data_IF_654298886244
#
_entry.id   IF_654298886244
#
_cell.length_a   1.000
_cell.length_b   1.000
_cell.length_c   1.000
_cell.angle_alpha   90.00
_cell.angle_beta   90.00
_cell.angle_gamma   90.00
#
_symmetry.space_group_name_H-M   'P 1'
#
loop_
_entity.id
_entity.type
_entity.pdbx_description
1 polymer ?
#
# COMPACT_ATOMS: atom_id res chain seq x y z
N UNK A 1 -28.41 6.86 -19.40
CA UNK A 1 -29.02 8.42 -19.18
C UNK A 1 -29.82 8.20 -20.90
N UNK A 2 -30.72 9.71 -21.19
CA UNK A 2 -31.88 9.66 -22.38
C UNK A 2 -31.08 9.56 -23.67
N UNK A 3 -29.72 9.57 -23.70
CA UNK A 3 -29.07 9.56 -25.25
C UNK A 3 -28.83 8.69 -25.62
N UNK A 4 -28.29 7.73 -24.70
CA UNK A 4 -27.67 6.39 -24.74
C UNK A 4 -28.76 4.83 -24.59
N UNK A 5 -29.81 5.16 -23.61
CA UNK A 5 -30.91 4.03 -22.78
C UNK A 5 -31.25 3.46 -24.46
N UNK A 6 -30.69 1.98 -24.25
CA UNK A 6 -30.88 1.07 -24.94
C UNK A 6 -30.22 1.38 -26.84
N UNK A 7 -29.65 2.42 -27.08
CA UNK A 7 -29.20 2.48 -27.92
C UNK A 7 -27.34 2.17 -28.52
N UNK A 8 -27.30 1.56 -29.28
CA UNK A 8 -26.13 0.65 -30.06
C UNK A 8 -25.14 2.03 -29.72
N UNK A 9 -25.28 3.07 -30.19
CA UNK A 9 -24.45 4.11 -30.37
C UNK A 9 -23.99 5.26 -28.74
N UNK A 10 -24.68 4.59 -27.54
CA UNK A 10 -24.19 5.38 -26.37
C UNK A 10 -22.42 5.24 -26.46
N UNK A 11 -22.05 4.85 -26.45
CA UNK A 11 -20.45 4.82 -26.35
C UNK A 11 -19.92 5.98 -27.18
N UNK A 12 -20.43 6.04 -28.07
CA UNK A 12 -19.98 7.32 -29.41
C UNK A 12 -20.85 8.95 -28.83
N UNK A 13 -22.31 8.71 -28.19
CA UNK A 13 -22.66 9.59 -27.98
C UNK A 13 -21.58 10.65 -27.13
N UNK A 14 -21.22 11.37 -27.10
CA UNK A 14 -20.08 12.21 -26.76
C UNK A 14 -21.07 13.39 -25.78
N UNK A 15 -21.87 14.16 -26.27
CA UNK A 15 -22.51 15.43 -25.95
C UNK A 15 -24.29 15.27 -25.91
N UNK A 16 -24.78 15.62 -24.88
CA UNK A 16 -26.52 15.62 -24.56
C UNK A 16 -26.83 17.06 -25.69
N UNK A 17 -27.30 17.24 -26.61
CA UNK A 17 -28.04 18.25 -27.19
C UNK A 17 -29.55 18.79 -27.14
N UNK A 18 -30.21 19.95 -27.19
CA UNK A 18 -31.29 20.52 -27.51
C UNK A 18 -32.45 19.46 -26.88
N UNK A 19 -32.97 18.66 -27.57
CA UNK A 19 -34.19 17.96 -26.53
C UNK A 19 -33.82 16.99 -25.66
N UNK A 20 -32.44 16.65 -25.81
CA UNK A 20 -32.41 15.75 -24.77
C UNK A 20 -32.03 16.10 -23.33
N UNK A 21 -31.57 17.33 -23.56
CA UNK A 21 -31.03 18.32 -22.35
C UNK A 21 -32.13 18.64 -21.85
N UNK A 22 -33.19 19.25 -22.56
CA UNK A 22 -34.34 19.43 -21.74
C UNK A 22 -35.12 18.39 -21.08
N UNK A 23 -35.13 17.18 -21.77
CA UNK A 23 -35.76 16.30 -21.24
C UNK A 23 -35.29 15.26 -19.65
N UNK A 24 -33.46 15.33 -20.02
CA UNK A 24 -32.79 15.20 -18.70
C UNK A 24 -33.24 16.33 -17.42
N UNK A 25 -32.96 17.64 -18.17
CA UNK A 25 -33.79 18.91 -16.80
C UNK A 25 -34.89 18.16 -16.45
N UNK A 26 -36.10 18.06 -17.00
CA UNK A 26 -37.34 18.00 -16.81
C UNK A 26 -37.71 16.68 -15.71
N UNK A 27 -36.78 15.50 -16.12
CA UNK A 27 -36.98 14.39 -15.54
C UNK A 27 -36.31 14.21 -14.22
N UNK A 28 -35.42 15.15 -13.99
CA UNK A 28 -34.94 15.44 -12.65
C UNK A 28 -35.17 16.17 -12.06
N UNK A 29 -36.27 17.58 -12.62
CA UNK A 29 -36.74 18.70 -12.27
C UNK A 29 -35.25 19.56 -11.92
N UNK A 30 -34.73 19.51 -12.53
CA UNK A 30 -33.74 20.84 -12.49
C UNK A 30 -33.97 22.32 -12.83
N UNK A 31 -34.19 23.55 -11.71
CA UNK A 31 -34.53 24.71 -11.98
C UNK A 31 -33.88 25.45 -12.84
N UNK A 32 -33.69 25.10 -14.51
CA UNK A 32 -32.64 25.96 -14.88
C UNK A 32 -33.89 26.41 -16.21
N UNK A 33 -34.47 27.54 -16.75
CA UNK A 33 -35.04 27.92 -17.30
C UNK A 33 -35.21 27.41 -19.00
N UNK A 34 -35.82 27.81 -19.19
CA UNK A 34 -36.31 26.93 -21.10
C UNK A 34 -35.50 27.73 -22.23
N UNK A 35 -34.98 29.15 -21.71
CA UNK A 35 -33.75 29.47 -22.49
C UNK A 35 -32.11 29.66 -22.50
N UNK A 36 -32.07 29.43 -20.98
CA UNK A 36 -31.19 28.80 -20.45
C UNK A 36 -30.73 27.17 -20.84
N UNK A 37 -31.30 26.12 -20.37
CA UNK A 37 -31.75 24.91 -20.94
C UNK A 37 -30.52 24.12 -21.88
N UNK A 38 -29.76 24.97 -23.08
CA UNK A 38 -29.02 24.45 -24.22
C UNK A 38 -27.54 24.87 -23.78
N UNK A 39 -27.35 25.89 -22.86
CA UNK A 39 -26.35 26.16 -22.34
C UNK A 39 -25.51 25.28 -21.17
N UNK A 40 -26.37 24.72 -20.74
CA UNK A 40 -25.96 23.53 -19.43
C UNK A 40 -25.72 24.13 -18.71
N UNK A 41 -25.89 25.27 -18.01
CA UNK A 41 -25.07 25.78 -17.00
C UNK A 41 -25.02 25.16 -15.57
N UNK A 42 -24.36 25.57 -14.98
CA UNK A 42 -23.84 24.74 -13.77
C UNK A 42 -25.16 25.43 -12.34
N UNK A 43 -26.00 24.11 -11.97
CA UNK A 43 -26.83 24.78 -11.05
C UNK A 43 -26.27 24.17 -10.15
N UNK A 44 -26.07 25.40 -8.67
CA UNK A 44 -26.08 25.36 -7.57
C UNK A 44 -27.42 25.55 -7.09
N UNK A 45 -28.15 24.69 -5.68
CA UNK A 45 -29.03 24.80 -4.83
C UNK A 45 -28.98 25.81 -4.10
N UNK A 46 -30.28 26.46 -4.14
CA UNK A 46 -29.90 27.74 -2.50
C UNK A 46 -29.71 27.38 -1.18
N UNK A 47 -28.63 28.14 -0.71
CA UNK A 47 -28.26 27.52 0.72
C UNK A 47 -29.10 26.98 1.61
N UNK A 48 -30.65 27.62 1.65
CA UNK A 48 -31.23 26.95 2.45
C UNK A 48 -31.96 26.18 2.21
N UNK A 49 -31.92 25.54 0.85
CA UNK A 49 -32.75 24.37 -0.09
C UNK A 49 -32.78 23.28 1.03
N UNK A 50 -33.17 22.26 1.14
CA UNK A 50 -33.18 20.61 1.70
C UNK A 50 -31.82 19.99 1.73
N UNK A 51 -31.82 19.98 0.15
CA UNK A 51 -30.49 19.64 -0.32
C UNK A 51 -28.90 20.16 0.34
N UNK A 52 -29.01 21.49 0.37
CA UNK A 52 -27.51 21.91 0.97
C UNK A 52 -27.74 21.48 2.64
N UNK A 53 -28.84 21.43 3.08
CA UNK A 53 -29.11 21.89 4.78
C UNK A 53 -28.71 20.14 4.88
N UNK A 54 -29.13 19.50 4.09
CA UNK A 54 -29.15 18.11 4.46
C UNK A 54 -27.04 17.31 4.14
N UNK A 55 -26.68 17.88 2.83
CA UNK A 55 -25.58 17.88 2.50
C UNK A 55 -24.27 18.18 3.92
N UNK A 56 -24.52 19.64 4.41
CA UNK A 56 -23.68 20.13 5.16
C UNK A 56 -24.02 19.15 6.61
N UNK A 57 -25.32 18.75 7.35
CA UNK A 57 -25.52 18.22 8.45
C UNK A 57 -24.32 16.71 8.14
N UNK A 58 -24.92 16.00 7.07
CA UNK A 58 -24.01 15.02 6.69
C UNK A 58 -22.52 15.17 6.88
N UNK A 59 -21.76 16.49 6.27
CA UNK A 59 -20.26 16.40 6.51
C UNK A 59 -19.81 16.96 7.40
N UNK A 60 -21.07 17.55 8.45
CA UNK A 60 -20.67 18.13 10.23
C UNK A 60 -20.46 16.83 10.81
N UNK A 61 -21.26 16.02 10.66
CA UNK A 61 -21.58 14.64 11.26
C UNK A 61 -20.21 13.88 10.75
N UNK A 62 -19.75 13.87 10.09
CA UNK A 62 -18.65 13.39 9.32
C UNK A 62 -17.17 13.81 10.09
N UNK A 63 -17.19 15.59 10.55
CA UNK A 63 -16.08 15.69 10.73
C UNK A 63 -15.53 17.15 9.89
N UNK A 64 -16.58 17.51 9.09
CA UNK A 64 -16.42 18.44 7.97
C UNK A 64 -16.40 18.12 6.68
N UNK A 65 -15.70 18.90 5.60
CA UNK A 65 -15.79 18.83 4.01
C UNK A 65 -14.44 17.54 4.00
N UNK A 66 -14.43 16.78 3.16
CA UNK A 66 -13.08 16.01 3.06
C UNK A 66 -11.73 16.79 3.39
N UNK A 67 -10.96 15.93 3.59
CA UNK A 67 -9.75 16.30 4.10
C UNK A 67 -9.06 17.51 3.21
N UNK A 68 -8.48 18.19 3.41
CA UNK A 68 -7.68 18.62 2.91
C UNK A 68 -6.47 17.89 2.22
N UNK A 69 -6.15 17.82 1.17
CA UNK A 69 -4.76 16.56 0.67
C UNK A 69 -3.30 17.49 0.69
N UNK A 70 -2.55 17.18 1.06
CA UNK A 70 -1.25 17.72 1.29
C UNK A 70 -0.67 17.24 0.79
N UNK A 71 0.37 18.19 0.17
CA UNK A 71 1.91 17.18 -0.60
C UNK A 71 2.92 16.82 0.02
N UNK A 72 3.22 17.27 1.28
CA UNK A 72 4.40 17.33 1.70
C UNK A 72 3.44 16.64 4.04
N UNK A 73 4.66 16.00 4.71
CA UNK A 73 3.94 15.95 5.84
C UNK A 73 5.34 16.37 6.37
N UNK A 74 5.26 16.78 7.87
CA UNK A 74 6.38 16.56 8.72
C UNK A 74 7.44 15.67 8.44
N UNK A 75 9.15 15.94 8.37
CA UNK A 75 10.06 15.07 7.76
C UNK A 75 10.05 13.84 9.31
N UNK A 76 10.10 12.68 9.28
CA UNK A 76 10.69 11.41 10.03
C UNK A 76 12.15 11.97 10.37
N UNK A 77 12.63 11.73 11.53
CA UNK A 77 13.78 11.30 11.48
C UNK A 77 14.45 9.92 11.70
N UNK A 78 14.45 9.46 10.40
CA UNK A 78 15.10 8.58 9.86
C UNK A 78 16.96 7.92 10.44
N UNK A 79 16.85 7.16 11.36
CA UNK A 79 18.30 6.66 11.96
C UNK A 79 19.09 6.57 10.87
N UNK A 80 20.21 6.70 11.35
CA UNK A 80 21.58 7.09 10.53
C UNK A 80 22.13 5.49 9.66
N UNK A 81 22.68 5.15 8.96
CA UNK A 81 22.67 4.03 8.40
C UNK A 81 23.64 2.88 9.50
N UNK A 82 24.11 3.57 10.09
CA UNK A 82 24.71 2.29 11.30
C UNK A 82 23.68 1.69 12.27
N UNK A 83 22.51 1.75 12.07
CA UNK A 83 21.51 1.25 12.51
C UNK A 83 21.23 -0.09 12.06
N UNK A 84 22.32 -0.25 10.65
CA UNK A 84 22.15 -1.31 10.44
C UNK A 84 23.40 -2.28 10.34
N UNK A 85 24.33 -1.75 10.94
CA UNK A 85 25.66 -2.35 11.22
C UNK A 85 25.78 -3.95 11.30
N UNK A 86 25.19 -4.48 12.29
CA UNK A 86 25.05 -5.91 11.94
C UNK A 86 24.89 -6.99 10.49
N UNK A 87 24.09 -5.89 9.12
CA UNK A 87 24.40 -6.60 8.04
C UNK A 87 25.33 -5.63 7.52
N UNK A 88 25.74 -4.63 7.38
CA UNK A 88 27.08 -4.18 7.03
C UNK A 88 28.01 -5.03 6.76
N UNK A 89 28.50 -5.65 8.09
CA UNK A 89 29.56 -6.59 8.58
C UNK A 89 29.31 -7.45 7.76
N UNK A 90 28.57 -7.66 6.88
CA UNK A 90 28.66 -8.89 6.41
C UNK A 90 28.35 -10.23 7.16
N UNK A 91 28.07 -11.64 6.87
CA UNK A 91 27.96 -12.51 7.91
C UNK A 91 28.56 -13.60 8.45
N UNK A 92 29.39 -13.52 8.35
CA UNK A 92 30.55 -14.24 8.41
C UNK A 92 30.89 -15.56 7.96
N UNK A 93 31.07 -16.66 8.43
CA UNK A 93 30.81 -18.02 8.09
C UNK A 93 29.22 -18.41 7.83
N UNK A 94 28.46 -17.53 8.25
CA UNK A 94 27.16 -17.73 8.79
C UNK A 94 26.51 -17.73 7.04
N UNK A 95 25.61 -18.49 6.87
CA UNK A 95 24.86 -18.16 5.69
C UNK A 95 23.57 -17.88 5.80
N UNK A 96 22.94 -16.60 5.45
CA UNK A 96 21.41 -16.01 5.65
C UNK A 96 20.56 -15.69 4.19
N UNK A 97 19.48 -15.59 4.31
CA UNK A 97 19.19 -15.64 2.98
C UNK A 97 18.46 -13.69 3.38
N UNK A 98 18.19 -13.29 2.15
CA UNK A 98 17.51 -11.94 1.74
C UNK A 98 16.34 -11.71 2.59
N UNK A 99 15.79 -12.66 2.53
CA UNK A 99 14.36 -12.81 3.16
C UNK A 99 14.75 -12.02 4.79
N UNK A 100 15.61 -13.39 5.16
CA UNK A 100 16.40 -12.79 7.21
C UNK A 100 16.81 -12.24 7.07
N UNK A 101 17.88 -11.36 6.13
CA UNK A 101 17.66 -9.81 6.37
C UNK A 101 17.02 -8.98 6.84
N UNK A 102 16.14 -8.53 5.38
CA UNK A 102 14.67 -7.99 5.82
C UNK A 102 14.23 -8.22 7.22
N UNK A 103 13.76 -8.94 7.71
CA UNK A 103 13.24 -9.62 9.00
C UNK A 103 14.04 -8.75 9.91
N UNK A 104 15.71 -8.67 9.95
CA UNK A 104 16.25 -7.92 10.59
C UNK A 104 16.31 -6.72 10.78
N UNK A 105 16.24 -6.22 10.11
CA UNK A 105 16.53 -5.00 9.18
C UNK A 105 14.69 -4.74 9.49
N UNK A 106 13.77 -5.13 9.31
CA UNK A 106 12.31 -4.49 10.42
C UNK A 106 12.26 -4.53 12.02
N UNK A 107 13.03 -5.28 12.30
CA UNK A 107 13.32 -5.53 13.86
C UNK A 107 14.35 -4.78 14.11
N UNK A 108 15.20 -4.04 13.37
CA UNK A 108 15.83 -2.59 14.14
C UNK A 108 15.43 -1.72 14.15
N UNK A 109 14.65 -1.31 12.74
CA UNK A 109 13.78 0.04 12.54
C UNK A 109 12.70 -0.40 13.83
N UNK A 110 12.07 -1.49 13.92
CA UNK A 110 11.04 -1.18 14.88
C UNK A 110 11.43 -0.99 16.83
N UNK A 111 12.82 -1.40 17.15
CA UNK A 111 13.24 -0.86 18.44
C UNK A 111 13.41 0.74 18.29
N UNK A 112 13.75 1.58 16.99
CA UNK A 112 14.18 3.00 17.02
C UNK A 112 12.75 3.30 17.23
N UNK A 113 12.89 4.25 18.81
CA UNK A 113 11.61 5.15 19.13
C UNK A 113 10.99 6.01 18.48
N UNK A 114 11.69 6.27 17.27
CA UNK A 114 11.34 7.81 16.78
C UNK A 114 10.17 6.47 15.95
N UNK A 115 10.74 5.82 15.12
CA UNK A 115 10.05 5.41 13.82
C UNK A 115 9.39 4.59 13.78
N UNK A 116 9.37 3.95 15.25
CA UNK A 116 9.02 2.16 15.21
C UNK A 116 7.07 2.43 15.23
N UNK A 117 6.22 3.38 15.63
CA UNK A 117 4.93 3.43 15.59
C UNK A 117 4.40 3.51 13.97
N UNK A 118 5.44 4.45 13.11
CA UNK A 118 5.31 4.50 11.92
C UNK A 118 5.07 3.33 10.98
N UNK A 119 5.82 2.17 11.62
CA UNK A 119 5.93 1.00 10.81
C UNK A 119 4.59 0.64 10.09
N UNK A 120 4.46 -0.18 9.54
CA UNK A 120 3.00 -1.20 8.87
C UNK A 120 3.68 -2.20 8.22
N UNK A 121 4.01 -3.12 9.02
CA UNK A 121 4.02 -4.82 8.42
C UNK A 121 2.83 -5.09 7.77
N UNK A 122 2.85 -5.58 6.08
CA UNK A 122 1.76 -5.98 5.63
C UNK A 122 1.65 -7.21 5.30
N UNK A 123 1.03 -8.15 5.57
CA UNK A 123 1.53 -9.65 4.95
C UNK A 123 0.30 -10.21 4.83
N UNK A 124 0.37 -11.33 3.36
CA UNK A 124 -1.46 -12.17 3.69
C UNK A 124 -1.54 -12.91 4.83
N UNK A 125 -1.76 -14.22 4.44
CA UNK A 125 -1.30 -14.95 5.94
C UNK A 125 0.06 -16.21 6.21
N UNK A 126 0.75 -15.65 5.40
CA UNK A 126 1.85 -16.43 5.02
C UNK A 126 3.10 -15.76 5.86
N UNK A 127 3.01 -15.10 7.21
CA UNK A 127 4.22 -14.57 7.83
C UNK A 127 5.32 -15.44 8.16
N UNK A 128 5.06 -16.71 8.56
CA UNK A 128 5.99 -17.63 8.68
C UNK A 128 6.73 -17.77 7.40
N UNK A 129 6.22 -18.23 6.39
CA UNK A 129 7.11 -18.30 4.64
C UNK A 129 7.96 -17.14 4.95
N UNK A 130 7.87 -15.57 5.10
CA UNK A 130 8.82 -14.74 5.23
C UNK A 130 9.24 -14.68 6.26
N UNK A 131 9.50 -15.52 7.31
CA UNK A 131 10.38 -15.66 8.40
C UNK A 131 9.80 -14.64 9.85
N UNK A 132 8.62 -13.92 9.67
CA UNK A 132 8.43 -12.48 10.47
C UNK A 132 7.22 -12.96 11.94
N UNK A 133 7.31 -14.10 11.82
CA UNK A 133 6.90 -14.83 12.79
C UNK A 133 7.23 -14.45 14.06
N UNK A 134 8.41 -14.50 14.71
CA UNK A 134 8.73 -13.85 15.70
C UNK A 134 8.80 -12.24 16.17
N UNK A 135 8.00 -11.59 15.30
CA UNK A 135 7.11 -10.11 15.23
C UNK A 135 6.29 -10.58 15.50
N UNK A 136 5.37 -11.17 15.89
CA UNK A 136 4.42 -11.19 16.44
C UNK A 136 4.08 -11.05 18.34
N UNK A 137 4.89 -11.80 18.64
CA UNK A 137 5.57 -11.71 20.18
C UNK A 137 5.92 -9.77 20.50
N UNK A 138 6.72 -9.34 19.51
CA UNK A 138 6.77 -7.82 20.05
C UNK A 138 5.81 -6.91 19.07
N UNK A 139 5.28 -7.10 17.87
CA UNK A 139 4.32 -6.11 17.48
C UNK A 139 2.89 -6.69 17.40
N UNK A 140 2.36 -7.40 17.69
CA UNK A 140 1.26 -8.39 17.12
C UNK A 140 0.68 -8.45 15.99
N UNK A 141 -0.34 -9.15 15.92
CA UNK A 141 -1.17 -9.01 14.58
C UNK A 141 -2.30 -8.17 14.93
N UNK A 142 -2.47 -6.95 14.13
CA UNK A 142 -3.77 -6.12 14.46
C UNK A 142 -5.26 -6.81 14.27
N UNK A 143 -5.97 -6.68 15.48
CA UNK A 143 -7.63 -7.23 15.32
C UNK A 143 -8.15 -6.16 16.07
N UNK A 144 -9.49 -5.89 15.68
CA UNK A 144 -10.03 -4.56 16.24
C UNK A 144 -10.99 -4.96 17.52
N UNK A 145 -10.88 -6.28 17.51
CA UNK A 145 -11.49 -7.06 18.52
C UNK A 145 -11.04 -8.08 19.42
N UNK A 146 -9.94 -7.86 18.91
CA UNK A 146 -8.58 -8.50 19.66
C UNK A 146 -8.94 -10.17 19.35
N UNK A 147 -7.53 -10.76 20.02
CA UNK A 147 -8.07 -11.88 20.01
C UNK A 147 -9.28 -13.18 20.82
N UNK A 148 -9.79 -13.72 19.37
CA UNK A 148 -11.16 -14.22 20.19
C UNK A 148 -10.97 -16.11 19.78
N UNK A 149 -10.03 -16.55 20.04
CA UNK A 149 -9.66 -18.26 19.94
C UNK A 149 -8.09 -18.20 20.03
N UNK A 150 -7.82 -19.44 20.58
CA UNK A 150 -6.76 -20.11 21.02
C UNK A 150 -6.50 -20.67 19.98
N UNK A 151 -5.34 -20.74 19.15
CA UNK A 151 -4.74 -21.66 17.99
C UNK A 151 -4.29 -23.60 18.73
N UNK A 152 -5.20 -23.64 18.01
CA UNK A 152 -5.43 -25.75 18.46
C UNK A 152 -3.75 -26.35 18.54
N UNK A 153 -2.85 -25.65 17.64
CA UNK A 153 -1.50 -26.08 17.73
C UNK A 153 -0.72 -25.31 18.89
N UNK A 154 -1.08 -24.49 19.95
CA UNK A 154 -0.64 -23.21 20.32
C UNK A 154 0.23 -23.88 21.24
N UNK A 155 0.38 -25.20 21.77
CA UNK A 155 1.91 -25.51 22.31
C UNK A 155 2.75 -26.53 21.22
N UNK A 156 2.61 -26.14 20.50
CA UNK A 156 3.27 -26.99 19.60
C UNK A 156 3.82 -25.87 18.86
N UNK A 157 3.85 -24.86 18.35
CA UNK A 157 4.58 -24.22 17.56
C UNK A 157 4.60 -22.59 18.02
N UNK A 158 5.04 -21.87 17.50
CA UNK A 158 5.13 -20.39 17.80
C UNK A 158 3.97 -19.41 18.35
N UNK A 159 4.28 -18.47 18.67
CA UNK A 159 3.26 -17.99 19.72
C UNK A 159 2.92 -17.07 18.60
N UNK A 160 1.82 -17.25 18.73
CA UNK A 160 0.91 -16.20 17.71
C UNK A 160 -0.22 -14.90 19.04
N UNK A 161 -0.57 -14.05 18.08
CA UNK A 161 -0.94 -13.33 19.21
C UNK A 161 -1.46 -11.90 18.11
N UNK A 162 -2.61 -12.00 18.13
CA UNK A 162 -3.99 -10.33 17.84
C UNK A 162 -4.09 -9.37 19.09
N UNK A 163 -3.92 -8.62 18.85
CA UNK A 163 -4.19 -7.26 19.57
C UNK A 163 -4.59 -6.11 19.16
N UNK A 164 -5.57 -5.13 20.10
CA UNK A 164 -6.16 -3.95 18.97
C UNK A 164 -5.38 -3.07 19.20
N UNK A 165 -4.05 -3.21 19.69
CA UNK A 165 -2.69 -2.67 19.22
C UNK A 165 -1.44 -3.09 18.53
N UNK A 166 -2.06 -3.96 17.91
CA UNK A 166 -1.03 -5.08 17.01
C UNK A 166 -1.05 -4.27 16.00
N UNK A 167 0.42 -4.60 15.44
CA UNK A 167 0.85 -3.13 14.23
C UNK A 167 1.13 -4.30 12.55
N UNK A 168 1.20 -5.44 12.58
CA UNK A 168 1.14 -6.37 11.33
C UNK A 168 -0.54 -6.27 11.21
N UNK A 169 -0.53 -5.81 9.97
CA UNK A 169 -1.76 -6.06 8.58
C UNK A 169 -1.78 -7.22 8.45
N UNK A 170 -2.45 -8.77 8.93
CA UNK A 170 -2.69 -9.96 8.29
C UNK A 170 -3.75 -10.16 7.44
N UNK A 171 -3.59 -9.80 6.42
CA UNK A 171 -4.64 -9.24 5.59
C UNK A 171 -5.66 -10.26 4.95
N UNK A 172 -5.08 -11.66 4.98
CA UNK A 172 -5.43 -12.79 4.23
C UNK A 172 -4.96 -13.00 2.82
N UNK A 173 -5.11 -14.08 1.93
CA UNK A 173 -4.56 -14.51 0.81
C UNK A 173 -5.65 -13.29 0.20
N UNK A 174 -5.24 -12.41 -0.04
CA UNK A 174 -5.88 -11.10 -0.73
C UNK A 174 -4.81 -10.18 -1.29
N UNK A 175 -4.12 -10.54 -2.38
CA UNK A 175 -3.26 -9.26 -2.87
C UNK A 175 -3.65 -8.03 -3.10
N UNK A 176 -5.02 -7.58 -3.32
CA UNK A 176 -5.87 -6.55 -3.85
C UNK A 176 -5.99 -5.87 -2.25
N UNK A 177 -6.84 -6.49 -1.71
CA UNK A 177 -7.19 -6.17 -0.09
C UNK A 177 -5.64 -5.60 0.77
N UNK A 178 -4.17 -6.17 0.27
CA UNK A 178 -3.62 -6.13 0.99
C UNK A 178 -2.87 -4.75 0.75
N UNK A 179 -2.83 -4.74 -0.90
CA UNK A 179 -2.16 -3.19 -1.13
C UNK A 179 -3.47 -2.42 -1.74
N UNK A 180 -4.95 -2.60 -0.93
CA UNK A 180 -5.46 -1.54 -0.69
C UNK A 180 -4.84 -0.73 0.87
N UNK A 181 -4.94 -1.92 1.30
CA UNK A 181 -4.65 -1.32 2.93
C UNK A 181 -2.83 -0.77 3.05
N UNK A 182 -2.15 -0.82 2.38
CA UNK A 182 -0.99 -0.77 1.30
C UNK A 182 -0.74 1.20 1.01
N UNK A 183 -2.09 0.83 0.59
CA UNK A 183 -1.85 2.52 -0.54
C UNK A 183 -2.81 3.06 0.50
N UNK A 184 -3.72 2.92 1.81
CA UNK A 184 -3.96 3.80 2.47
C UNK A 184 -3.00 3.91 3.32
N UNK A 185 -2.20 3.35 4.15
CA UNK A 185 -0.74 3.38 4.94
C UNK A 185 -0.03 4.52 3.82
N UNK A 186 0.31 4.09 2.47
CA UNK A 186 1.19 4.46 1.97
C UNK A 186 1.07 6.41 1.67
N UNK A 187 0.02 6.34 1.42
CA UNK A 187 -0.89 8.04 1.21
C UNK A 187 -1.47 8.97 2.44
N UNK A 188 -1.13 8.32 3.44
CA UNK A 188 -1.51 8.91 4.88
C UNK A 188 -0.98 10.29 4.81
N UNK A 189 0.21 10.52 4.92
CA UNK A 189 0.60 11.70 4.80
C UNK A 189 -0.18 13.08 3.73
N UNK A 190 -0.89 12.53 2.83
CA UNK A 190 -1.70 13.48 2.23
C UNK A 190 -2.77 13.76 2.80
N UNK A 191 -3.81 12.66 3.09
CA UNK A 191 -4.95 12.23 3.76
C UNK A 191 -5.00 13.01 4.70
N UNK A 192 -4.09 12.46 6.06
CA UNK A 192 -4.30 12.80 7.64
C UNK A 192 -2.91 13.37 8.09
N UNK A 193 -2.21 13.56 7.48
CA UNK A 193 -1.29 14.50 7.52
C UNK A 193 -0.43 13.41 8.50
N UNK A 194 -0.03 12.45 8.20
CA UNK A 194 0.72 11.34 9.35
C UNK A 194 1.06 10.22 8.30
N UNK A 195 2.61 10.52 8.30
CA UNK A 195 3.53 9.69 7.75
C UNK A 195 3.49 7.93 8.37
N UNK A 196 2.72 7.24 7.38
CA UNK A 196 3.22 5.99 7.61
C UNK A 196 4.10 5.30 6.79
N UNK A 197 4.94 4.04 7.12
CA UNK A 197 6.25 3.41 6.34
C UNK A 197 6.03 1.84 6.56
N UNK A 198 4.69 1.31 5.47
CA UNK A 198 4.54 0.63 5.02
C UNK A 198 5.48 -0.28 4.12
N UNK A 199 5.27 -1.72 4.85
CA UNK A 199 6.47 -2.74 4.18
C UNK A 199 5.40 -3.81 4.35
N UNK A 200 5.01 -3.63 2.41
CA UNK A 200 3.91 -4.93 1.58
C UNK A 200 5.30 -6.22 1.27
N UNK A 201 4.95 -7.58 1.99
CA UNK A 201 5.64 -8.58 1.61
C UNK A 201 4.40 -9.61 0.88
N UNK A 202 5.28 -10.12 -0.32
CA UNK A 202 4.31 -11.32 -1.01
C UNK A 202 4.87 -11.66 -1.98
N UNK A 203 3.89 -12.72 -2.88
CA UNK A 203 4.94 -13.79 -3.59
C UNK A 203 5.36 -12.69 -4.68
N UNK A 204 6.71 -13.15 -4.75
CA UNK A 204 7.03 -12.06 -6.17
C UNK A 204 6.11 -12.78 -7.32
N UNK A 205 6.29 -13.36 -7.66
CA UNK A 205 5.35 -14.38 -8.93
C UNK A 205 4.11 -13.58 -8.89
N UNK A 206 3.39 -13.16 -8.01
CA UNK A 206 2.07 -13.19 -7.84
C UNK A 206 1.70 -11.28 -8.09
N UNK A 207 2.49 -10.54 -7.84
CA UNK A 207 2.75 -9.59 -6.97
C UNK A 207 2.03 -8.73 -8.25
N UNK A 208 2.78 -8.24 -9.27
CA UNK A 208 2.45 -7.38 -10.00
C UNK A 208 1.18 -7.57 -10.99
N UNK A 209 1.36 -9.55 -11.76
CA UNK A 209 0.22 -9.75 -11.90
C UNK A 209 -1.36 -9.83 -11.90
N UNK A 210 -0.96 -9.47 -10.35
CA UNK A 210 -2.66 -9.08 -9.44
C UNK A 210 -2.96 -7.91 -9.04
N UNK A 211 -2.02 -7.55 -8.81
CA UNK A 211 -1.88 -5.40 -8.12
C UNK A 211 -1.63 -4.61 -9.13
N UNK A 212 -1.04 -5.14 -10.33
CA UNK A 212 -0.47 -3.66 -11.55
C UNK A 212 -1.54 -2.78 -11.74
N UNK A 213 -2.71 -2.64 -11.76
CA UNK A 213 -3.59 -1.91 -12.10
C UNK A 213 -3.75 -1.10 -10.53
N UNK A 214 -3.37 -1.73 -9.59
CA UNK A 214 -3.45 -0.83 -8.33
C UNK A 214 -2.52 -0.38 -7.67
N UNK A 215 -1.20 -0.87 -8.83
CA UNK A 215 0.22 0.06 -8.62
C UNK A 215 0.43 1.24 -9.41
N UNK A 216 0.01 0.98 -10.66
CA UNK A 216 -0.42 2.24 -11.54
C UNK A 216 -1.01 3.43 -10.30
N UNK A 217 -2.56 3.07 -10.18
CA UNK A 217 -3.06 3.99 -9.22
C UNK A 217 -2.65 4.34 -8.24
N UNK A 218 -1.68 3.90 -7.32
CA UNK A 218 -0.91 4.03 -6.12
C UNK A 218 0.07 5.36 -6.31
N UNK A 219 0.70 5.02 -7.69
CA UNK A 219 1.67 5.64 -8.54
C UNK A 219 1.37 7.37 -8.62
N UNK A 220 0.14 7.19 -9.22
CA UNK A 220 -0.52 8.27 -9.33
C UNK A 220 -1.23 9.13 -8.52
N UNK A 221 -1.20 8.40 -7.29
CA UNK A 221 -2.09 8.74 -5.83
C UNK A 221 -0.29 9.76 -5.29
N UNK A 222 0.69 9.35 -5.93
CA UNK A 222 2.48 9.54 -5.26
C UNK A 222 2.54 8.89 -3.78
N UNK A 223 1.75 7.73 -3.89
CA UNK A 223 2.28 6.48 -2.70
C UNK A 223 3.42 6.47 -2.23
N UNK A 224 3.84 6.51 -0.88
CA UNK A 224 5.00 6.13 -0.58
C UNK A 224 5.24 4.78 0.52
N UNK A 225 5.84 3.73 0.09
CA UNK A 225 6.68 2.94 0.60
C UNK A 225 6.95 1.55 -0.06
N UNK A 226 7.06 0.93 0.73
CA UNK A 226 7.80 -0.56 0.03
C UNK A 226 7.30 -1.76 -0.24
N UNK A 227 7.28 -2.19 -1.47
CA UNK A 227 6.61 -3.15 -1.79
C UNK A 227 7.79 -4.11 -2.04
N UNK A 228 7.50 -5.89 -1.35
CA UNK A 228 8.61 -6.64 -1.51
C UNK A 228 8.24 -8.11 -1.82
N UNK A 229 8.89 -8.28 -2.89
CA UNK A 229 8.75 -9.47 -3.67
C UNK A 229 9.49 -10.11 -3.08
N UNK A 230 8.56 -11.49 -2.04
CA UNK A 230 9.31 -12.78 -1.52
C UNK A 230 9.12 -14.00 -2.39
N UNK A 231 9.96 -14.80 -1.95
CA UNK A 231 10.52 -15.82 -2.57
C UNK A 231 10.48 -15.54 -4.30
N UNK A 232 11.37 -14.56 -4.44
CA UNK A 232 11.60 -14.17 -5.63
C UNK A 232 12.94 -15.12 -6.50
N UNK A 233 12.74 -15.53 -7.25
CA UNK A 233 13.92 -16.82 -8.12
C UNK A 233 13.31 -17.94 -9.04
N UNK A 234 14.17 -18.62 -9.40
CA UNK A 234 13.69 -19.11 -10.82
C UNK A 234 14.10 -20.55 -10.41
N UNK A 235 15.00 -21.26 -9.36
CA UNK A 235 15.79 -22.66 -9.49
C UNK A 235 15.67 -22.98 -7.76
N UNK A 236 15.80 -22.18 -6.81
CA UNK A 236 15.88 -22.36 -5.48
C UNK A 236 14.81 -22.11 -4.86
N UNK A 237 13.34 -22.32 -5.32
CA UNK A 237 12.28 -22.38 -4.97
C UNK A 237 11.89 -23.95 -4.59
N UNK A 238 12.56 -24.70 -3.24
CA UNK A 238 12.59 -25.88 -2.56
C UNK A 238 11.10 -26.10 -2.67
N UNK A 239 10.57 -26.95 -2.97
CA UNK A 239 8.69 -27.31 -2.51
C UNK A 239 7.53 -26.64 -3.49
N UNK A 240 8.15 -25.63 -3.63
CA UNK A 240 7.21 -24.31 -4.11
C UNK A 240 6.93 -24.79 -5.44
N UNK A 241 7.23 -25.17 -6.37
CA UNK A 241 6.89 -25.20 -7.87
C UNK A 241 6.89 -24.53 -8.42
N UNK A 242 5.72 -24.53 -9.88
CA UNK A 242 6.44 -23.44 -11.18
C UNK A 242 5.64 -22.07 -10.88
N UNK A 243 4.70 -22.50 -10.36
CA UNK A 243 4.28 -21.54 -10.30
C UNK A 243 4.35 -19.82 -9.24
N UNK A 244 5.32 -20.51 -8.86
CA UNK A 244 6.33 -19.30 -8.24
C UNK A 244 7.54 -18.88 -8.37
N UNK A 245 8.00 -19.32 -9.76
CA UNK A 245 9.26 -18.81 -10.62
C UNK A 245 9.14 -17.35 -10.80
N UNK A 246 9.70 -16.19 -10.27
CA UNK A 246 9.29 -15.16 -10.64
C UNK A 246 10.75 -14.80 -11.85
N UNK A 247 10.47 -14.11 -12.97
CA UNK A 247 11.51 -13.42 -13.96
C UNK A 247 11.38 -12.48 -14.82
N UNK A 248 9.93 -11.45 -14.38
CA UNK A 248 9.70 -10.80 -14.82
C UNK A 248 8.39 -9.39 -14.28
N UNK A 249 8.80 -9.82 -12.94
CA UNK A 249 8.41 -8.67 -11.82
C UNK A 249 9.30 -7.52 -11.74
N UNK A 250 10.22 -7.63 -12.39
CA UNK A 250 10.90 -6.19 -12.31
C UNK A 250 10.59 -5.72 -13.47
N UNK A 251 10.72 -6.67 -15.05
CA UNK A 251 9.86 -5.39 -16.12
C UNK A 251 8.75 -5.06 -15.71
N UNK A 252 7.43 -5.35 -15.06
CA UNK A 252 6.30 -4.83 -14.75
C UNK A 252 7.06 -3.99 -13.78
N UNK A 253 7.66 -3.55 -12.67
CA UNK A 253 7.89 -2.28 -11.94
C UNK A 253 8.70 -1.22 -12.57
N UNK A 254 9.31 -1.43 -13.98
CA UNK A 254 10.31 -0.55 -14.49
C UNK A 254 9.23 0.03 -15.13
N UNK A 255 8.25 -0.01 -15.73
CA UNK A 255 6.67 0.21 -16.76
C UNK A 255 6.71 1.90 -15.70
N UNK A 256 6.32 1.84 -14.39
CA UNK A 256 6.28 2.36 -13.57
C UNK A 256 6.98 3.31 -13.15
N UNK A 257 6.88 5.28 -13.59
CA UNK A 257 7.44 6.03 -13.22
C UNK A 257 8.26 6.46 -11.90
N UNK A 258 7.30 6.60 -11.55
CA UNK A 258 7.98 6.30 -9.87
C UNK A 258 7.88 5.15 -8.83
N UNK A 259 8.21 4.20 -9.64
CA UNK A 259 8.54 2.72 -8.83
C UNK A 259 10.03 2.43 -9.01
N UNK A 260 10.75 2.68 -8.02
CA UNK A 260 11.73 2.22 -7.62
C UNK A 260 12.29 1.01 -7.37
N UNK A 261 13.02 0.20 -8.58
CA UNK A 261 13.11 -1.15 -8.52
C UNK A 261 14.43 -2.08 -7.78
N UNK A 262 14.74 -3.33 -6.91
CA UNK A 262 16.25 -3.59 -6.94
C UNK A 262 16.13 -4.64 -6.48
N UNK A 263 16.78 -5.86 -6.90
CA UNK A 263 17.11 -7.34 -6.50
C UNK A 263 18.23 -7.24 -6.20
N UNK A 264 18.69 -7.19 -4.73
CA UNK A 264 20.01 -6.88 -4.03
C UNK A 264 20.22 -8.46 -4.17
N UNK A 265 21.26 -9.19 -3.80
CA UNK A 265 21.84 -10.46 -3.63
C UNK A 265 22.37 -10.57 -2.26
N UNK A 266 23.05 -9.02 -1.39
CA UNK A 266 23.16 -9.26 0.01
C UNK A 266 22.81 -8.79 0.77
N UNK A 267 22.55 -8.71 2.47
CA UNK A 267 22.68 -8.42 3.32
C UNK A 267 22.49 -6.85 3.04
N UNK A 268 23.96 -6.62 2.95
CA UNK A 268 24.37 -4.95 3.14
C UNK A 268 23.79 -4.04 2.06
N UNK A 269 23.61 -5.11 1.20
CA UNK A 269 23.11 -4.29 -0.44
C UNK A 269 21.50 -3.94 0.01
N UNK A 270 20.52 -4.87 0.36
CA UNK A 270 19.37 -4.20 1.33
C UNK A 270 19.18 -3.44 2.10
N UNK A 271 19.99 -3.55 3.07
CA UNK A 271 20.31 -2.29 3.94
C UNK A 271 20.48 -0.59 3.60
N UNK A 272 21.26 -0.53 2.46
CA UNK A 272 21.67 0.45 1.84
C UNK A 272 20.38 0.63 1.33
N UNK A 273 19.56 0.10 0.33
CA UNK A 273 18.39 0.26 -0.25
C UNK A 273 17.39 0.62 0.64
N UNK A 274 17.19 0.04 1.39
CA UNK A 274 15.88 0.56 2.76
C UNK A 274 16.38 1.73 3.20
N UNK A 275 17.83 1.97 4.50
CA UNK A 275 17.99 3.38 4.61
C UNK A 275 17.60 4.51 3.35
N UNK A 276 18.09 4.33 2.52
CA UNK A 276 18.02 5.34 1.38
C UNK A 276 16.42 5.69 1.02
N UNK A 277 16.07 4.41 0.80
CA UNK A 277 14.43 4.64 0.53
C UNK A 277 13.59 5.33 1.74
N UNK A 278 13.98 5.07 3.00
CA UNK A 278 13.31 5.55 4.32
C UNK A 278 14.12 7.12 4.10
N UNK A 279 15.41 7.50 3.70
CA UNK A 279 15.32 8.99 3.78
C UNK A 279 14.91 9.70 2.47
N UNK A 280 14.59 9.13 1.70
CA UNK A 280 13.62 10.37 0.61
C UNK A 280 12.30 10.26 0.55
N UNK A 281 11.93 9.10 0.83
CA UNK A 281 10.26 8.87 1.02
C UNK A 281 9.72 9.93 2.24
N UNK A 282 10.17 9.73 3.40
CA UNK A 282 9.98 9.98 4.70
C UNK A 282 10.44 11.30 5.55
N UNK A 283 11.94 11.58 4.80
CA UNK A 283 12.68 12.25 5.67
C UNK A 283 12.87 13.89 4.22
N UNK A 284 13.00 13.42 3.01
CA UNK A 284 12.80 14.31 2.10
C UNK A 284 11.84 14.44 1.25
N UNK A 285 11.07 13.48 1.41
CA UNK A 285 9.56 13.54 1.46
C UNK A 285 9.46 13.38 -0.62
N UNK A 286 10.09 12.90 -0.96
CA UNK A 286 10.33 12.16 -2.23
C UNK A 286 8.63 11.43 -2.76
N UNK A 287 8.40 11.92 -3.86
CA UNK A 287 7.23 10.64 -4.39
C UNK A 287 7.39 9.70 -5.41
N UNK A 288 8.35 8.84 -4.22
CA UNK A 288 8.42 7.41 -5.09
C UNK A 288 7.93 6.40 -4.23
N UNK A 289 7.73 4.63 -4.79
CA UNK A 289 7.67 3.68 -3.52
C UNK A 289 8.59 3.05 -4.28
N UNK A 290 8.90 1.99 -3.64
CA UNK A 290 10.27 0.89 -4.03
C UNK A 290 9.67 -0.32 -3.97
N UNK A 291 10.13 -1.28 -4.75
CA UNK A 291 10.02 -2.89 -5.33
C UNK A 291 11.22 -3.32 -4.97
N UNK A 292 11.22 -3.92 -4.17
CA UNK A 292 12.64 -4.87 -3.99
C UNK A 292 12.17 -6.35 -3.80
N UNK A 293 13.09 -7.16 -4.38
CA UNK A 293 13.15 -8.94 -4.28
C UNK A 293 13.36 -9.44 -3.09
N UNK A 294 12.86 -10.47 -2.54
CA UNK A 294 13.82 -11.32 -1.68
C UNK A 294 13.75 -12.58 -1.84
N UNK A 295 14.74 -12.93 -1.59
CA UNK A 295 15.41 -14.75 -1.49
C UNK A 295 15.28 -15.53 -0.56
N UNK A 296 14.90 -16.63 -0.56
CA UNK A 296 14.95 -17.52 0.98
C UNK A 296 16.38 -18.43 0.87
N UNK A 297 17.14 -18.41 -0.45
CA UNK A 297 18.47 -18.69 -0.62
C UNK A 297 18.87 -18.28 0.18
N UNK A 298 19.92 -19.34 1.67
CA UNK A 298 21.17 -19.05 2.16
C UNK A 298 22.28 -18.92 1.58
N UNK A 299 23.22 -17.94 1.61
CA UNK A 299 24.04 -17.38 0.99
C UNK A 299 25.21 -17.27 2.47
N UNK A 300 26.84 -16.83 2.35
CA UNK A 300 27.09 -16.07 3.02
C UNK A 300 27.48 -14.75 2.28
N UNK A 301 27.12 -13.80 3.04
CA UNK A 301 27.17 -12.58 2.78
C UNK A 301 28.29 -12.05 3.34
N UNK A 302 28.93 -11.17 2.01
CA UNK A 302 30.66 -10.40 2.51
C UNK A 302 29.94 -8.91 3.19
N UNK A 303 31.16 -8.41 3.68
CA UNK A 303 31.50 -6.92 4.12
C UNK A 303 31.18 -6.23 2.92
#
# INVERSE_FOLDING_TARGET
>A
GEIGEGAMATHSAKKMQGKSIRKFRDRYRIPIPDDEVESAPFYRPPEDSAEIKYLRERRSALGGYLPTRREIAPALPIPDLEIFEPLLAGSGEREISTTMAFVRILTLLLRDKKIAKHIVPIVPDEARTFGMEGLFRTIGIYSSLGQLYDPVDADQVMFYREDKKGQILQEGISEAGAFASWTAAATSYSSHGIQMIPFYIYYSMFGFQRIGDLAWAAADMQARGFLLGGTAGRTTLAGEGLQHQDGHSHLAASTIPNCIAYDPCYAYELAVIVHEGLRRMYQDNEKVFYYVTLMNENNVHPQ
#
